data_IF_492792976465
#
_entry.id   IF_492792976465
#
_cell.length_a   1.000
_cell.length_b   1.000
_cell.length_c   1.000
_cell.angle_alpha   90.00
_cell.angle_beta   90.00
_cell.angle_gamma   90.00
#
_symmetry.space_group_name_H-M   'P 1'
#
loop_
_entity.id
_entity.type
_entity.pdbx_description
1 polymer ?
#
# COMPACT_ATOMS: atom_id res chain seq x y z
N UNK A 1 7.05 -29.53 -4.06
CA UNK A 1 6.68 -29.50 -3.28
C UNK A 1 8.11 -28.54 -2.59
N UNK A 2 8.74 -29.22 -2.64
CA UNK A 2 10.20 -28.24 -1.75
C UNK A 2 10.71 -26.92 -3.10
N UNK A 3 10.83 -27.32 -4.07
CA UNK A 3 11.20 -26.64 -5.43
C UNK A 3 9.99 -25.00 -4.91
N UNK A 4 8.62 -25.29 -4.54
CA UNK A 4 7.46 -24.29 -4.84
C UNK A 4 8.02 -23.40 -3.68
N UNK A 5 7.79 -24.11 -2.42
CA UNK A 5 8.49 -23.36 -1.24
C UNK A 5 9.90 -22.41 -1.27
N UNK A 6 10.58 -23.30 -1.78
CA UNK A 6 11.71 -22.38 -1.64
C UNK A 6 11.87 -21.47 -2.89
N UNK A 7 10.97 -21.40 -4.10
CA UNK A 7 10.25 -20.16 -4.89
C UNK A 7 9.49 -19.16 -4.39
N UNK A 8 8.53 -19.41 -3.70
CA UNK A 8 7.82 -18.49 -2.91
C UNK A 8 8.65 -17.77 -1.82
N UNK A 9 9.38 -18.19 -1.02
CA UNK A 9 10.45 -17.70 0.13
C UNK A 9 10.84 -16.75 -0.58
N UNK A 10 12.18 -17.28 -1.61
CA UNK A 10 12.53 -15.88 -2.40
C UNK A 10 11.90 -14.66 -2.70
N UNK A 11 10.74 -15.08 -3.76
CA UNK A 11 9.35 -13.96 -3.54
C UNK A 11 9.73 -12.88 -2.06
N UNK A 12 9.02 -13.72 -1.66
CA UNK A 12 8.07 -13.10 -0.19
C UNK A 12 9.71 -12.29 0.08
N UNK A 13 10.89 -12.40 -0.10
CA UNK A 13 12.10 -11.67 0.69
C UNK A 13 13.16 -10.58 -0.61
N UNK A 14 12.40 -10.75 -1.87
CA UNK A 14 13.02 -10.69 -3.24
C UNK A 14 13.66 -8.91 -2.88
N UNK A 15 12.38 -7.95 -2.10
CA UNK A 15 12.40 -6.81 -2.18
C UNK A 15 12.99 -6.26 -0.17
N UNK A 16 13.00 -6.88 0.54
CA UNK A 16 13.19 -6.95 1.35
C UNK A 16 13.91 -5.42 2.07
N UNK A 17 15.22 -5.19 0.86
CA UNK A 17 16.24 -4.25 1.60
C UNK A 17 15.39 -2.86 0.97
N UNK A 18 14.46 -3.18 0.10
CA UNK A 18 14.25 -1.35 -0.57
C UNK A 18 12.95 -1.45 0.36
N UNK A 19 11.83 -2.25 0.95
CA UNK A 19 11.31 -2.14 2.12
C UNK A 19 11.53 -1.26 3.08
N UNK A 20 12.57 -2.19 3.58
CA UNK A 20 13.46 -1.14 5.36
C UNK A 20 13.70 0.02 4.75
N UNK A 21 14.38 0.31 3.67
CA UNK A 21 14.99 1.86 3.59
C UNK A 21 13.93 2.57 3.01
N UNK A 22 12.54 2.29 2.72
CA UNK A 22 11.37 3.20 2.07
C UNK A 22 11.33 3.32 3.70
N UNK A 23 10.59 2.18 4.03
CA UNK A 23 10.38 2.35 5.62
C UNK A 23 10.81 3.04 6.52
N UNK A 24 11.90 3.37 6.34
CA UNK A 24 13.04 4.13 7.52
C UNK A 24 12.94 5.95 6.87
N UNK A 25 13.08 5.74 5.66
CA UNK A 25 12.75 7.57 4.90
C UNK A 25 11.28 7.70 5.13
N UNK A 26 10.58 6.88 5.25
CA UNK A 26 8.93 7.71 5.40
C UNK A 26 8.69 7.69 7.18
N UNK A 27 9.40 6.70 7.87
CA UNK A 27 8.97 6.89 9.24
C UNK A 27 7.42 5.67 9.11
N UNK A 28 7.80 4.72 8.48
CA UNK A 28 6.37 3.82 8.31
C UNK A 28 6.89 2.36 8.64
N UNK A 29 6.11 1.71 8.95
CA UNK A 29 6.08 0.25 9.59
C UNK A 29 6.37 -0.84 8.41
N UNK A 30 7.55 -1.30 8.21
CA UNK A 30 8.23 -2.12 7.09
C UNK A 30 7.16 -3.08 6.59
N UNK A 31 6.74 -4.15 7.83
CA UNK A 31 5.63 -5.01 7.53
C UNK A 31 4.35 -4.94 6.63
N UNK A 32 3.75 -3.54 7.08
CA UNK A 32 2.71 -3.41 6.04
C UNK A 32 3.26 -2.88 4.70
N UNK A 33 4.35 -2.05 4.58
CA UNK A 33 4.63 -1.96 3.16
C UNK A 33 4.98 -3.14 2.58
N UNK A 34 5.31 -4.51 2.85
CA UNK A 34 5.64 -5.80 3.12
C UNK A 34 4.40 -6.24 2.40
N UNK A 35 3.46 -6.16 3.23
CA UNK A 35 2.17 -6.99 3.15
C UNK A 35 1.12 -5.73 1.94
N UNK A 36 1.27 -4.72 1.63
CA UNK A 36 0.76 -4.12 0.28
C UNK A 36 1.08 -4.65 -0.90
N UNK A 37 2.70 -4.76 -0.55
CA UNK A 37 3.48 -5.14 -1.85
C UNK A 37 2.80 -6.67 -2.29
N UNK A 38 2.89 -7.42 -1.09
CA UNK A 38 2.21 -8.91 -1.49
C UNK A 38 0.85 -8.86 -1.94
N UNK A 39 -0.05 -7.79 -1.51
CA UNK A 39 -1.55 -7.85 -1.80
C UNK A 39 -1.33 -7.29 -3.98
N UNK A 40 -0.61 -6.34 -3.73
CA UNK A 40 -0.65 -5.50 -5.03
C UNK A 40 -0.57 -6.12 -5.72
N UNK A 41 0.88 -6.89 -6.01
CA UNK A 41 1.64 -7.80 -7.30
C UNK A 41 2.29 -8.80 -7.01
N UNK A 42 1.63 -9.82 -5.74
CA UNK A 42 2.86 -10.62 -5.35
C UNK A 42 4.66 -10.33 -5.66
N UNK A 43 5.06 -9.08 -5.21
CA UNK A 43 6.60 -9.20 -5.66
C UNK A 43 6.82 -9.06 -6.83
N UNK A 44 5.99 -9.03 -7.43
CA UNK A 44 6.30 -8.69 -9.02
C UNK A 44 7.04 -7.40 -9.52
N UNK A 45 8.05 -6.85 -9.75
CA UNK A 45 8.28 -5.30 -9.72
C UNK A 45 7.77 -4.84 -11.41
N UNK A 46 7.16 -5.92 -12.39
CA UNK A 46 7.12 -5.70 -13.66
C UNK A 46 5.28 -5.24 -13.65
N UNK A 47 4.27 -5.53 -12.73
CA UNK A 47 3.22 -5.78 -12.78
C UNK A 47 2.39 -4.21 -13.34
N UNK A 48 1.58 -5.04 -14.32
CA UNK A 48 0.82 -3.71 -14.98
C UNK A 48 -1.06 -4.25 -14.09
N UNK A 49 -1.33 -2.96 -13.72
CA UNK A 49 -2.95 -3.00 -13.53
C UNK A 49 -3.76 -2.88 -14.31
N UNK A 50 -5.21 -3.06 -14.74
CA UNK A 50 -5.95 -2.69 -15.76
C UNK A 50 -6.31 -1.33 -16.21
N UNK A 51 -6.09 -0.54 -15.62
CA UNK A 51 -6.35 0.69 -15.18
C UNK A 51 -4.74 1.56 -15.11
N UNK A 52 -4.38 1.40 -15.58
CA UNK A 52 -2.44 1.91 -16.08
C UNK A 52 -1.50 1.87 -14.43
N UNK A 53 -1.99 0.91 -13.45
CA UNK A 53 -1.37 0.56 -12.32
C UNK A 53 0.02 0.48 -12.77
N UNK A 54 1.05 1.00 -12.10
CA UNK A 54 2.71 0.26 -12.17
C UNK A 54 2.97 -0.32 -10.87
N UNK A 55 3.93 -1.53 -11.04
CA UNK A 55 4.80 -2.30 -10.54
C UNK A 55 4.66 -2.99 -9.19
N UNK A 56 5.53 -2.62 -7.94
CA UNK A 56 5.55 -3.72 -7.04
C UNK A 56 3.88 -3.06 -6.11
N UNK A 57 4.27 -1.53 -6.10
CA UNK A 57 2.79 -1.13 -5.07
C UNK A 57 1.50 -0.40 -6.16
N UNK A 58 1.04 -0.89 -6.99
CA UNK A 58 0.32 -0.59 -8.46
C UNK A 58 0.15 1.19 -7.92
N UNK A 59 1.10 1.61 -8.11
CA UNK A 59 0.88 2.81 -8.73
C UNK A 59 0.36 3.80 -9.49
N UNK A 60 -0.48 4.25 -10.18
CA UNK A 60 -1.00 5.23 -11.04
C UNK A 60 -0.66 6.49 -11.18
N UNK A 61 -0.55 6.91 -12.43
CA UNK A 61 0.04 8.39 -12.64
C UNK A 61 0.16 9.36 -12.14
N UNK A 62 -1.26 9.50 -11.57
CA UNK A 62 -1.18 10.98 -10.63
C UNK A 62 -0.90 10.79 -9.41
N UNK A 63 -1.09 9.49 -8.33
CA UNK A 63 -0.30 9.48 -7.53
C UNK A 63 1.35 9.37 -7.49
N UNK A 64 1.99 9.22 -8.40
CA UNK A 64 3.33 8.97 -9.06
C UNK A 64 3.97 10.61 -8.63
N UNK A 65 2.96 11.17 -10.09
CA UNK A 65 3.10 12.47 -10.06
C UNK A 65 3.34 13.87 -9.16
N UNK A 66 2.12 13.27 -8.01
CA UNK A 66 2.00 13.96 -6.38
C UNK A 66 3.27 14.04 -5.76
N UNK A 67 3.77 12.47 -5.65
CA UNK A 67 5.10 12.16 -5.27
C UNK A 67 6.31 12.66 -5.34
N UNK A 68 6.81 12.70 -7.42
CA UNK A 68 7.55 13.60 -8.01
C UNK A 68 7.14 14.75 -7.35
N UNK A 69 6.63 15.40 -7.15
CA UNK A 69 6.43 16.82 -7.22
C UNK A 69 6.59 17.12 -5.62
N UNK A 70 6.07 16.24 -4.45
CA UNK A 70 6.75 16.48 -3.39
C UNK A 70 8.43 16.46 -3.17
N UNK A 71 8.58 15.30 -3.85
CA UNK A 71 10.38 15.25 -3.28
C UNK A 71 11.17 16.05 -4.78
N UNK A 72 10.33 17.00 -5.13
CA UNK A 72 11.31 17.97 -5.97
C UNK A 72 12.07 17.22 -7.21
N UNK A 73 11.63 15.89 -8.15
CA UNK A 73 11.84 15.08 -8.58
C UNK A 73 11.28 15.84 -10.36
N UNK A 74 12.22 16.45 -10.60
CA UNK A 74 12.00 16.83 -12.13
C UNK A 74 12.16 15.88 -13.49
N UNK A 75 11.42 16.21 -14.41
CA UNK A 75 11.89 15.08 -15.65
C UNK A 75 10.74 13.84 -15.14
N UNK A 76 10.43 13.58 -14.56
CA UNK A 76 9.40 12.47 -13.69
C UNK A 76 8.39 12.19 -14.68
N UNK A 77 8.30 10.92 -15.23
CA UNK A 77 7.37 10.43 -16.18
C UNK A 77 7.26 8.50 -15.11
N UNK A 78 5.52 8.45 -15.19
CA UNK A 78 5.17 7.53 -14.57
C UNK A 78 5.50 5.83 -15.45
N UNK A 79 6.44 5.67 -16.07
CA UNK A 79 7.05 4.67 -16.60
C UNK A 79 8.30 4.22 -16.04
N UNK A 80 8.90 5.16 -15.37
CA UNK A 80 9.85 4.90 -14.34
C UNK A 80 9.98 3.87 -13.01
N UNK A 81 8.42 4.06 -12.79
CA UNK A 81 7.74 3.32 -11.44
C UNK A 81 7.90 1.57 -12.09
N UNK A 82 8.10 1.32 -12.85
CA UNK A 82 8.75 -0.06 -13.04
C UNK A 82 10.11 -0.37 -12.22
N UNK A 83 10.77 0.90 -12.16
CA UNK A 83 12.04 0.22 -11.25
C UNK A 83 11.43 0.09 -9.72
N UNK A 84 11.67 -1.00 -9.07
CA UNK A 84 11.39 -0.87 -7.85
C UNK A 84 11.41 -0.35 -6.99
N UNK A 85 13.02 0.19 -6.74
CA UNK A 85 13.25 1.42 -5.35
C UNK A 85 12.16 2.47 -5.77
N UNK A 86 11.93 3.16 -6.96
CA UNK A 86 11.31 4.23 -7.04
C UNK A 86 9.74 4.00 -6.97
N UNK A 87 9.00 2.77 -6.98
CA UNK A 87 8.07 1.87 -6.85
C UNK A 87 7.51 1.93 -5.11
N UNK A 88 8.42 1.43 -4.62
CA UNK A 88 8.19 1.22 -3.04
C UNK A 88 8.74 2.49 -2.74
N UNK A 89 9.26 3.49 -2.83
CA UNK A 89 9.17 5.07 -2.33
C UNK A 89 7.99 5.22 -3.00
N UNK A 90 7.65 5.86 -4.12
CA UNK A 90 6.35 6.39 -4.22
C UNK A 90 4.60 5.99 -3.59
N UNK A 91 5.04 4.46 -3.42
CA UNK A 91 3.75 3.76 -2.62
C UNK A 91 3.88 4.11 -1.36
N UNK A 92 5.37 4.02 -0.96
CA UNK A 92 5.57 3.66 0.78
C UNK A 92 4.76 5.66 0.75
N UNK A 93 5.23 6.23 0.03
CA UNK A 93 4.80 8.01 0.31
C UNK A 93 3.11 8.14 0.18
N UNK A 94 2.83 7.30 -0.79
CA UNK A 94 0.99 7.46 -0.98
C UNK A 94 0.52 6.99 0.40
N UNK A 95 0.63 5.65 0.69
CA UNK A 95 0.23 5.37 1.39
C UNK A 95 -0.06 5.88 2.64
N UNK A 96 1.34 6.62 3.30
CA UNK A 96 1.73 7.23 4.32
C UNK A 96 0.88 8.51 4.35
N UNK A 97 0.58 9.20 3.19
CA UNK A 97 -0.24 10.36 2.91
C UNK A 97 -1.76 10.14 3.21
N UNK A 98 -2.58 8.96 2.39
CA UNK A 98 -3.45 8.45 2.77
C UNK A 98 -4.12 8.07 4.32
N UNK A 99 -2.97 7.25 5.07
CA UNK A 99 -3.49 6.95 6.41
C UNK A 99 -3.22 8.81 7.04
N UNK A 100 -2.65 9.58 7.33
CA UNK A 100 -2.35 10.50 7.07
C UNK A 100 -3.62 11.40 7.78
N UNK A 101 -4.61 11.33 6.64
CA UNK A 101 -5.80 11.98 6.63
C UNK A 101 -6.74 11.25 7.77
N UNK A 102 -6.63 9.78 8.67
CA UNK A 102 -7.38 9.35 9.54
C UNK A 102 -6.54 9.48 10.92
N UNK A 103 -5.81 10.31 11.38
CA UNK A 103 -5.21 10.63 11.88
C UNK A 103 -6.22 10.43 13.81
N UNK A 104 -7.50 11.22 13.19
CA UNK A 104 -8.30 11.26 14.38
C UNK A 104 -9.15 9.82 14.52
N UNK A 105 -9.06 8.95 13.89
CA UNK A 105 -9.50 7.31 13.94
C UNK A 105 -8.81 6.67 15.23
N UNK A 106 -9.84 5.45 15.82
CA UNK A 106 -8.91 4.77 16.26
C UNK A 106 -7.91 3.66 15.34
N UNK A 107 -7.92 3.61 14.28
CA UNK A 107 -6.97 2.57 13.44
C UNK A 107 -6.72 3.49 11.93
N UNK A 108 -5.94 4.49 11.94
CA UNK A 108 -5.60 4.86 10.72
C UNK A 108 -5.71 4.50 9.58
N UNK A 109 -4.67 3.20 9.73
CA UNK A 109 -4.23 1.79 9.09
C UNK A 109 -5.22 1.61 8.20
N UNK A 110 -6.74 0.95 9.03
CA UNK A 110 -7.57 0.81 8.30
C UNK A 110 -7.99 1.81 7.13
N UNK A 111 -8.72 2.78 7.65
CA UNK A 111 -8.84 3.85 6.75
C UNK A 111 -7.88 4.30 5.55
N UNK A 112 -6.74 4.52 5.77
CA UNK A 112 -5.67 4.69 4.67
C UNK A 112 -5.71 3.60 3.32
N UNK A 113 -5.67 1.82 4.08
CA UNK A 113 -5.77 1.09 2.97
C UNK A 113 -7.24 1.35 2.39
N UNK A 114 -8.20 1.82 2.84
CA UNK A 114 -9.10 1.84 2.30
C UNK A 114 -9.09 2.57 0.90
N UNK A 115 -8.77 3.89 1.53
CA UNK A 115 -8.18 5.26 0.93
C UNK A 115 -7.39 4.70 -0.72
N UNK A 116 -6.48 4.08 0.04
CA UNK A 116 -5.48 3.49 -1.23
C UNK A 116 -6.30 2.79 -2.24
N UNK A 117 -6.81 2.33 -1.56
CA UNK A 117 -7.61 0.72 -2.75
C UNK A 117 -8.48 1.41 -3.76
N UNK A 118 -9.34 2.08 -2.65
CA UNK A 118 -10.84 2.44 -3.22
C UNK A 118 -11.04 3.60 -3.73
N UNK A 119 -9.89 5.07 -2.96
CA UNK A 119 -9.84 6.16 -3.27
C UNK A 119 -10.50 7.00 -2.19
N UNK A 120 -10.22 8.71 -2.01
CA UNK A 120 -10.82 9.16 -0.59
C UNK A 120 -12.41 9.57 -0.90
N UNK A 121 -12.79 9.75 -2.06
CA UNK A 121 -14.14 9.76 -2.15
C UNK A 121 -15.19 8.89 -2.05
N UNK A 122 -14.55 7.68 -2.12
CA UNK A 122 -15.15 6.35 -1.06
C UNK A 122 -15.05 6.50 0.11
N UNK A 123 -14.08 6.57 0.75
CA UNK A 123 -13.76 6.34 1.93
C UNK A 123 -14.68 7.46 2.71
N UNK A 124 -14.74 8.77 2.26
CA UNK A 124 -15.47 10.34 2.89
C UNK A 124 -17.06 9.80 3.11
N UNK A 125 -17.79 8.55 1.97
CA UNK A 125 -18.75 8.34 2.10
C UNK A 125 -19.26 7.19 3.10
N UNK A 126 -18.05 6.42 3.54
CA UNK A 126 -18.21 5.41 4.42
C UNK A 126 -17.94 5.79 5.84
N UNK A 127 -17.47 6.73 5.94
CA UNK A 127 -17.24 7.00 7.19
C UNK A 127 -17.66 8.04 7.75
N UNK A 128 -19.22 7.85 8.03
CA UNK A 128 -20.02 8.42 8.92
C UNK A 128 -21.10 7.68 9.85
N UNK A 129 -21.33 8.56 10.74
CA UNK A 129 -22.09 8.15 12.11
C UNK A 129 -20.80 7.53 13.27
N UNK A 130 -20.82 6.37 13.36
CA UNK A 130 -19.64 5.81 14.45
C UNK A 130 -18.66 5.42 13.75
N UNK A 131 -18.57 5.37 11.99
CA UNK A 131 -17.81 4.65 10.92
C UNK A 131 -16.73 5.96 10.92
N UNK A 132 -17.03 7.16 11.42
CA UNK A 132 -16.00 8.56 11.16
C UNK A 132 -14.54 8.34 12.13
N UNK A 133 -14.95 7.12 13.29
CA UNK A 133 -13.57 7.27 14.22
C UNK A 133 -13.49 5.64 14.48
N UNK A 134 -14.37 4.64 14.15
CA UNK A 134 -14.76 3.47 14.68
C UNK A 134 -14.05 2.67 13.78
N UNK A 135 -12.74 1.69 13.38
CA UNK A 135 -12.25 0.91 12.38
C UNK A 135 -13.54 -0.24 12.01
N UNK A 136 -14.13 -0.50 13.54
CA UNK A 136 -14.64 -1.94 12.88
C UNK A 136 -16.28 -1.49 12.30
N UNK A 137 -16.94 -0.18 12.65
CA UNK A 137 -18.28 0.02 12.13
C UNK A 137 -17.72 -0.01 10.63
N UNK A 138 -16.66 1.27 10.79
CA UNK A 138 -15.99 1.38 9.22
C UNK A 138 -15.84 0.41 8.12
N UNK A 139 -15.56 -0.46 8.96
CA UNK A 139 -15.32 -1.69 7.73
C UNK A 139 -16.46 -2.23 7.51
N UNK A 140 -17.37 -2.33 8.46
CA UNK A 140 -19.00 -2.50 8.10
C UNK A 140 -19.39 -1.97 6.75
N UNK A 141 -19.38 -0.60 6.93
CA UNK A 141 -20.07 0.17 6.19
C UNK A 141 -19.24 0.40 4.39
N UNK A 142 -18.30 -0.23 4.55
CA UNK A 142 -17.57 -0.18 3.15
C UNK A 142 -18.57 -1.03 2.15
N UNK A 143 -19.12 -0.29 1.22
CA UNK A 143 -19.94 -0.42 0.31
C UNK A 143 -19.03 -2.29 -0.55
N UNK A 144 -18.09 -1.65 -1.03
CA UNK A 144 -17.17 -2.97 -1.95
C UNK A 144 -16.73 -3.98 -1.24
N UNK A 145 -16.76 -5.39 -1.45
CA UNK A 145 -16.64 -6.61 -0.68
C UNK A 145 -15.18 -6.68 -1.29
N UNK A 146 -14.66 -6.45 -2.42
CA UNK A 146 -12.87 -6.13 -2.26
C UNK A 146 -12.44 -5.04 -1.82
N UNK A 147 -12.79 -4.22 -0.99
CA UNK A 147 -11.78 -3.23 -0.51
C UNK A 147 -11.96 -4.07 1.35
N UNK A 148 -13.16 -4.42 1.17
CA UNK A 148 -13.20 -5.12 2.75
C UNK A 148 -12.05 -6.27 2.94
N UNK A 149 -11.90 -6.83 1.66
CA UNK A 149 -11.00 -7.92 1.51
C UNK A 149 -10.08 -7.94 1.44
N UNK A 150 -9.49 -6.43 0.59
CA UNK A 150 -8.42 -6.15 0.56
C UNK A 150 -7.71 -5.78 2.21
N UNK A 151 -8.16 -5.20 2.85
CA UNK A 151 -7.68 -4.52 4.34
C UNK A 151 -7.91 -5.63 5.33
N UNK A 152 -8.46 -6.51 5.21
CA UNK A 152 -8.49 -8.02 6.12
C UNK A 152 -7.19 -8.62 5.70
N UNK A 153 -6.87 -9.07 4.03
CA UNK A 153 -6.00 -9.87 4.04
C UNK A 153 -4.48 -9.27 4.30
N UNK A 154 -4.65 -7.78 4.18
CA UNK A 154 -3.41 -6.81 4.33
C UNK A 154 -2.85 -7.37 6.00
N UNK A 155 -3.66 -6.77 6.84
CA UNK A 155 -3.85 -6.46 8.01
C UNK A 155 -3.39 -8.25 8.96
N UNK A 156 -3.83 -9.37 8.11
CA UNK A 156 -3.33 -11.11 8.27
C UNK A 156 -1.88 -11.30 7.70
N UNK A 157 -1.18 -10.51 6.68
CA UNK A 157 -0.43 -10.50 5.56
C UNK A 157 0.97 -9.31 7.16
N UNK A 158 0.51 -8.40 7.20
CA UNK A 158 1.09 -7.67 8.26
C UNK A 158 1.82 -8.79 9.23
N UNK A 159 0.64 -8.92 9.71
CA UNK A 159 1.44 -9.96 11.04
C UNK A 159 2.35 -11.10 11.09
N UNK A 160 2.40 -11.44 10.00
CA UNK A 160 3.18 -12.88 9.91
C UNK A 160 4.75 -11.87 9.14
N UNK A 161 4.69 -10.82 9.14
CA UNK A 161 5.98 -9.70 8.66
C UNK A 161 6.48 -9.16 9.60
N UNK A 162 5.66 -9.06 10.83
CA UNK A 162 5.89 -7.93 12.00
C UNK A 162 7.78 -8.29 12.40
N UNK A 163 8.25 -9.30 11.97
CA UNK A 163 9.49 -9.27 12.41
C UNK A 163 10.86 -8.71 11.54
N UNK A 164 10.09 -8.05 10.28
CA UNK A 164 10.47 -7.50 8.94
C UNK A 164 11.43 -6.23 9.73
N UNK A 165 12.66 -5.82 9.66
CA UNK A 165 13.54 -4.85 10.84
C UNK A 165 14.60 -4.70 9.55
#
# INVERSE_FOLDING_TARGET
AALWWWREYQLDHSQDAIIIAAASIYEMDPALIKAVIWRESRFNPEARGAVGELGLMQIRDMAAGEWAKAEGITNFHHGQLINAKSNVLAGTWYLKKAISHHKHTDDPVVYGLAEYNAGRSHVLKWNSGDAATNSVAFIEAIEFPATKEYILSIGKRREKYRDLR
#
